data_IF_784683253805
#
_entry.id   IF_784683253805
#
_cell.length_a   1.000
_cell.length_b   1.000
_cell.length_c   1.000
_cell.angle_alpha   90.00
_cell.angle_beta   90.00
_cell.angle_gamma   90.00
#
_symmetry.space_group_name_H-M   'P 1'
#
loop_
_entity.id
_entity.type
_entity.pdbx_description
1 polymer ?
#
# COMPACT_ATOMS: atom_id res chain seq x y z
N UNK A 1 29.68 -12.34 -7.59
CA UNK A 1 29.41 -11.32 -6.14
C UNK A 1 28.66 -10.06 -6.79
N UNK A 2 27.73 -10.38 -7.47
CA UNK A 2 26.85 -9.04 -7.68
C UNK A 2 26.28 -7.91 -6.57
N UNK A 3 27.19 -6.62 -6.69
CA UNK A 3 27.29 -5.79 -5.61
C UNK A 3 25.36 -5.12 -5.80
N UNK A 4 24.60 -5.65 -4.33
CA UNK A 4 23.45 -4.64 -4.26
C UNK A 4 23.46 -3.37 -4.85
N UNK A 5 21.95 -2.74 -5.82
CA UNK A 5 21.70 -1.36 -5.98
C UNK A 5 22.46 -0.57 -4.91
N UNK A 6 23.56 0.35 -4.67
CA UNK A 6 23.39 1.35 -3.69
C UNK A 6 22.30 2.29 -4.15
N UNK A 7 21.76 2.39 -3.51
CA UNK A 7 20.02 3.12 -3.05
C UNK A 7 20.97 4.40 -3.25
N UNK A 8 21.17 5.65 -3.93
CA UNK A 8 21.82 7.42 -4.08
C UNK A 8 21.24 7.80 -2.61
N UNK A 9 20.08 7.97 -1.88
CA UNK A 9 19.21 8.28 -1.08
C UNK A 9 19.13 7.26 -0.06
N UNK A 10 19.92 6.84 0.69
CA UNK A 10 20.03 5.98 1.78
C UNK A 10 19.16 4.83 1.87
N UNK A 11 18.90 3.70 2.83
CA UNK A 11 18.05 3.08 3.33
C UNK A 11 16.85 3.72 3.06
N UNK A 12 15.46 3.13 2.70
CA UNK A 12 13.98 3.94 1.88
C UNK A 12 13.65 4.22 3.10
N UNK A 13 13.39 3.36 4.39
CA UNK A 13 13.10 4.33 5.65
C UNK A 13 13.55 5.13 6.00
N UNK A 14 15.03 5.68 5.66
CA UNK A 14 15.75 7.14 6.07
C UNK A 14 14.84 8.19 5.38
N UNK A 15 14.22 9.23 6.90
CA UNK A 15 13.45 10.18 6.63
C UNK A 15 12.22 9.95 6.46
N UNK A 16 11.38 8.90 6.42
CA UNK A 16 10.03 8.38 6.48
C UNK A 16 9.66 9.00 7.75
N UNK A 17 8.28 8.94 7.36
CA UNK A 17 7.06 9.88 8.11
C UNK A 17 6.75 9.00 9.01
N UNK A 18 6.81 9.12 10.42
CA UNK A 18 5.88 7.69 11.31
C UNK A 18 4.90 8.62 11.96
N UNK A 19 3.76 8.28 11.82
CA UNK A 19 2.65 8.72 13.11
C UNK A 19 2.85 7.88 14.28
N UNK A 20 3.04 8.43 15.57
CA UNK A 20 2.38 6.94 16.63
C UNK A 20 1.21 7.47 17.51
N UNK A 21 0.87 6.45 17.77
CA UNK A 21 -0.69 7.01 18.54
C UNK A 21 -0.28 5.80 19.09
N UNK A 22 -0.74 6.91 20.59
CA UNK A 22 -0.81 6.32 21.83
C UNK A 22 -1.34 6.71 22.91
N UNK A 23 -1.78 6.75 24.04
CA UNK A 23 -2.90 7.53 25.09
C UNK A 23 -2.19 7.86 25.77
N UNK A 24 -0.83 7.25 26.47
CA UNK A 24 -0.10 7.65 27.43
C UNK A 24 1.09 8.48 26.82
N UNK A 25 1.36 9.81 27.01
CA UNK A 25 1.93 10.56 26.55
C UNK A 25 3.14 10.37 27.03
N UNK A 26 3.90 9.88 28.14
CA UNK A 26 4.94 9.39 28.18
C UNK A 26 5.53 8.36 27.50
N UNK A 27 4.96 7.59 27.07
CA UNK A 27 4.94 6.69 25.93
C UNK A 27 5.58 7.24 24.24
N UNK A 28 4.61 8.05 23.95
CA UNK A 28 4.56 8.31 22.75
C UNK A 28 5.84 9.40 22.90
N UNK A 29 6.24 9.99 23.96
CA UNK A 29 7.19 10.89 24.06
C UNK A 29 8.49 10.00 24.12
N UNK A 30 8.43 8.68 24.27
CA UNK A 30 9.92 7.84 24.60
C UNK A 30 9.59 7.10 22.99
N UNK A 31 8.58 6.72 22.67
CA UNK A 31 8.56 6.04 21.20
C UNK A 31 9.31 7.37 20.01
N UNK A 32 9.08 8.36 20.31
CA UNK A 32 9.17 9.58 19.16
C UNK A 32 10.96 9.94 19.45
N UNK A 33 11.61 10.11 20.83
CA UNK A 33 12.71 9.68 20.98
C UNK A 33 13.37 8.76 20.09
N UNK A 34 12.79 7.68 20.44
CA UNK A 34 13.80 6.40 19.83
C UNK A 34 14.19 6.58 18.45
N UNK A 35 12.77 6.55 17.64
CA UNK A 35 12.26 6.86 15.96
C UNK A 35 13.43 8.30 15.83
N UNK A 36 13.58 9.37 15.98
CA UNK A 36 14.03 10.18 15.75
C UNK A 36 15.31 10.00 15.88
N UNK A 37 15.99 9.38 16.87
CA UNK A 37 17.32 9.20 16.83
C UNK A 37 17.78 7.84 14.97
N UNK A 38 16.92 7.53 14.66
CA UNK A 38 17.02 6.31 13.04
C UNK A 38 16.98 7.39 12.49
N UNK A 39 16.77 8.29 12.58
CA UNK A 39 16.31 9.34 11.53
C UNK A 39 14.93 9.63 10.31
N UNK A 40 13.83 9.35 11.81
CA UNK A 40 12.60 8.86 11.00
C UNK A 40 11.63 10.32 11.50
N UNK A 41 11.37 10.59 10.91
CA UNK A 41 10.01 11.99 11.05
C UNK A 41 9.34 11.67 12.31
N UNK A 42 8.90 12.01 12.79
CA UNK A 42 7.76 11.82 13.76
C UNK A 42 6.28 12.54 14.29
N UNK A 43 5.41 12.50 13.81
CA UNK A 43 4.18 12.93 14.49
C UNK A 43 3.82 12.09 15.41
N UNK A 44 2.90 12.59 16.37
CA UNK A 44 2.03 12.24 17.42
C UNK A 44 0.61 12.64 17.20
N UNK A 45 0.04 11.42 17.85
CA UNK A 45 -1.58 11.93 18.03
C UNK A 45 -2.12 10.38 19.26
N UNK A 46 -2.77 11.36 20.37
CA UNK A 46 -3.13 10.91 21.67
C UNK A 46 -3.98 9.73 22.13
N UNK A 47 -4.88 9.41 20.28
CA UNK A 47 -6.08 8.52 20.17
C UNK A 47 -6.01 8.41 19.18
N UNK A 48 -7.57 7.69 18.66
CA UNK A 48 -7.26 6.84 17.23
C UNK A 48 -8.52 8.58 16.28
N UNK A 49 -9.02 9.25 16.98
CA UNK A 49 -9.96 10.11 16.07
C UNK A 49 -8.63 11.04 16.17
N UNK A 50 -8.10 11.50 16.83
CA UNK A 50 -6.94 12.30 16.34
C UNK A 50 -6.15 12.06 15.27
N UNK A 51 -5.27 10.52 15.58
CA UNK A 51 -4.80 9.90 14.01
C UNK A 51 -5.21 9.93 12.77
N UNK A 52 -7.06 9.51 12.93
CA UNK A 52 -7.41 9.73 11.77
C UNK A 52 -7.69 11.35 11.15
N UNK A 53 -7.82 11.89 12.12
CA UNK A 53 -7.65 13.85 11.43
C UNK A 53 -6.44 14.08 10.70
N UNK A 54 -5.26 13.37 11.60
CA UNK A 54 -3.99 13.24 10.78
C UNK A 54 -3.67 13.09 9.22
N UNK A 55 -4.17 11.83 9.20
CA UNK A 55 -3.52 11.07 8.11
C UNK A 55 -4.74 11.90 7.13
N UNK A 56 -6.16 12.68 7.24
CA UNK A 56 -6.74 13.20 6.37
C UNK A 56 -6.13 14.08 6.18
N UNK A 57 -5.50 14.92 7.08
CA UNK A 57 -5.66 16.29 6.51
C UNK A 57 -3.82 16.36 6.24
N UNK A 58 -3.11 15.37 6.38
CA UNK A 58 -1.90 14.91 5.91
C UNK A 58 -1.56 14.96 4.02
N UNK A 59 -1.22 15.95 3.99
CA UNK A 59 -0.70 16.24 2.15
C UNK A 59 -0.43 15.13 1.59
N UNK A 60 1.03 14.89 2.33
CA UNK A 60 1.62 13.75 1.94
C UNK A 60 1.65 12.65 2.72
N UNK A 61 1.14 11.09 2.38
CA UNK A 61 0.77 10.26 3.25
C UNK A 61 1.84 9.56 4.30
N UNK A 62 1.86 9.36 5.07
CA UNK A 62 2.70 8.73 6.35
C UNK A 62 3.13 7.20 5.82
N UNK A 63 4.48 7.11 5.52
CA UNK A 63 5.13 5.78 5.66
C UNK A 63 4.97 4.95 6.60
N UNK A 64 4.59 5.12 7.41
CA UNK A 64 3.97 4.11 9.00
C UNK A 64 2.93 4.68 9.98
N UNK A 65 2.01 3.61 10.31
CA UNK A 65 1.24 3.88 11.94
C UNK A 65 1.90 3.09 12.52
N UNK A 66 2.50 3.30 13.82
CA UNK A 66 2.59 2.85 15.06
C UNK A 66 1.27 2.97 16.22
N UNK A 67 0.58 2.65 16.23
CA UNK A 67 -0.77 2.30 17.06
C UNK A 67 -0.40 1.68 18.03
N UNK A 68 -0.90 2.09 19.60
CA UNK A 68 -1.38 0.85 20.96
C UNK A 68 -3.01 0.44 20.22
N UNK A 69 -2.86 -0.99 20.39
CA UNK A 69 -4.13 -1.51 20.90
C UNK A 69 -5.02 -1.43 21.48
N UNK A 70 -4.37 -0.89 22.75
CA UNK A 70 -5.62 -0.75 23.94
C UNK A 70 -6.05 0.71 24.40
N UNK A 71 -6.52 1.32 23.09
CA UNK A 71 -6.99 2.78 23.66
C UNK A 71 -8.58 2.90 23.99
N UNK A 72 -8.63 3.76 24.57
CA UNK A 72 -9.64 4.25 24.63
C UNK A 72 -10.39 5.04 23.47
N UNK A 73 -12.08 4.64 23.37
CA UNK A 73 -12.61 5.13 22.14
C UNK A 73 -12.16 4.63 21.03
N UNK A 74 -11.74 5.06 20.01
CA UNK A 74 -11.00 4.11 18.63
C UNK A 74 -9.85 3.51 19.00
N UNK A 75 -9.79 2.36 19.06
CA UNK A 75 -8.99 1.89 19.40
C UNK A 75 -7.85 1.19 18.27
N UNK A 76 -6.70 0.91 18.31
CA UNK A 76 -5.87 0.73 17.54
C UNK A 76 -6.21 -0.43 16.39
N UNK A 77 -7.22 -1.00 16.33
CA UNK A 77 -7.80 -1.88 15.45
C UNK A 77 -8.67 -1.40 14.59
N UNK A 78 -9.57 -0.56 15.26
CA UNK A 78 -10.58 0.55 14.72
C UNK A 78 -9.37 1.14 13.07
N UNK A 79 -8.14 2.12 13.86
CA UNK A 79 -7.63 2.87 13.10
C UNK A 79 -7.21 1.92 12.06
N UNK A 80 -6.55 0.53 12.69
CA UNK A 80 -6.21 -0.34 11.54
C UNK A 80 -7.02 -0.99 10.35
N UNK A 81 -8.39 -1.28 10.86
CA UNK A 81 -9.19 -1.39 9.91
C UNK A 81 -9.65 -0.49 8.82
N UNK A 82 -9.32 1.10 9.32
CA UNK A 82 -9.75 2.29 8.39
C UNK A 82 -8.54 2.68 7.47
N UNK A 83 -7.58 2.32 7.92
CA UNK A 83 -6.33 2.24 7.29
C UNK A 83 -5.99 1.69 5.97
N UNK A 84 -6.16 0.08 6.33
CA UNK A 84 -6.12 -1.00 5.69
C UNK A 84 -7.32 -0.30 3.96
N UNK A 85 -8.67 -0.03 4.45
CA UNK A 85 -9.52 0.19 3.57
C UNK A 85 -9.41 1.23 2.76
N UNK A 86 -8.68 2.73 3.19
CA UNK A 86 -8.60 4.00 2.33
C UNK A 86 -7.34 4.06 2.22
N UNK A 87 -6.18 4.05 3.10
CA UNK A 87 -4.58 4.41 3.21
C UNK A 87 -3.96 2.52 2.77
N UNK A 88 -4.53 1.58 1.53
CA UNK A 88 -3.85 0.54 1.95
C UNK A 88 -1.76 0.39 1.52
N UNK A 89 -1.45 1.42 1.06
CA UNK A 89 -0.36 1.42 1.08
C UNK A 89 0.75 1.71 2.35
N UNK A 90 0.27 2.79 3.37
CA UNK A 90 0.56 2.85 4.39
C UNK A 90 1.07 1.54 5.38
N UNK A 91 2.02 1.90 5.93
CA UNK A 91 2.85 0.46 6.84
C UNK A 91 1.92 0.85 8.11
N UNK A 92 1.65 -0.54 8.91
CA UNK A 92 0.80 -0.78 9.98
C UNK A 92 1.62 -1.21 10.82
N UNK A 93 2.07 -0.86 11.57
CA UNK A 93 2.63 -1.47 13.06
C UNK A 93 2.07 -1.60 14.20
N UNK A 94 0.92 -2.21 15.21
CA UNK A 94 0.41 -2.31 16.35
C UNK A 94 1.65 -2.59 17.40
N UNK A 95 0.73 -1.92 18.50
CA UNK A 95 1.65 -2.58 20.04
C UNK A 95 0.55 -2.52 20.70
N UNK A 96 1.11 -3.95 21.88
CA UNK A 96 0.19 -4.57 22.74
C UNK A 96 0.50 -4.99 23.46
N UNK A 97 0.45 -5.03 25.03
CA UNK A 97 0.81 -5.51 26.38
C UNK A 97 0.04 -7.32 26.28
N UNK A 98 -0.80 -7.39 25.67
CA UNK A 98 -1.33 -8.87 25.47
C UNK A 98 -1.13 -9.62 24.54
N UNK A 99 -0.37 -10.91 24.67
CA UNK A 99 0.10 -11.46 23.37
C UNK A 99 -0.85 -12.24 23.25
N UNK A 100 -2.12 -12.76 23.56
CA UNK A 100 -3.59 -12.96 22.61
C UNK A 100 -4.21 -12.37 21.83
N UNK A 101 -3.71 -10.97 21.87
CA UNK A 101 -4.31 -9.92 20.74
C UNK A 101 -3.38 -10.41 19.72
N UNK A 102 -2.12 -11.07 19.76
CA UNK A 102 -1.33 -11.30 18.01
C UNK A 102 -1.95 -12.06 17.49
N UNK A 103 -2.25 -13.51 17.60
CA UNK A 103 -3.50 -14.43 16.46
C UNK A 103 -4.27 -13.59 16.04
N UNK A 104 -5.26 -13.12 16.94
CA UNK A 104 -6.28 -12.19 15.92
C UNK A 104 -6.44 -11.41 15.33
N UNK A 105 -4.87 -10.37 15.17
CA UNK A 105 -5.01 -9.94 14.03
C UNK A 105 -3.88 -10.61 13.24
N UNK A 106 -3.23 -11.17 13.15
CA UNK A 106 -2.27 -12.11 12.13
C UNK A 106 -3.33 -12.71 11.51
N UNK A 107 -4.43 -13.48 11.67
CA UNK A 107 -5.76 -14.50 11.05
C UNK A 107 -6.29 -13.58 10.06
N UNK A 108 -7.11 -11.82 9.95
CA UNK A 108 -7.23 -11.25 9.15
C UNK A 108 -6.66 -11.43 7.68
N UNK A 109 -7.47 -11.23 6.21
CA UNK A 109 -7.03 -11.00 5.35
C UNK A 109 -6.05 -10.66 4.88
N UNK A 110 -5.67 -9.30 5.76
CA UNK A 110 -4.00 -8.54 5.47
C UNK A 110 -3.07 -8.77 6.95
N UNK A 111 -1.94 -9.14 7.26
CA UNK A 111 -1.59 -9.70 8.37
C UNK A 111 -0.92 -8.47 8.79
N UNK A 112 -1.39 -7.82 9.85
CA UNK A 112 -0.44 -6.55 10.74
C UNK A 112 0.77 -7.03 11.55
N UNK A 113 1.16 -6.46 11.58
CA UNK A 113 2.92 -6.94 12.67
C UNK A 113 1.77 -6.28 14.18
N UNK A 114 2.13 -6.97 15.25
CA UNK A 114 2.21 -6.85 16.50
C UNK A 114 3.32 -6.77 17.41
N UNK A 115 3.65 -5.69 17.95
CA UNK A 115 5.08 -5.88 18.60
C UNK A 115 4.56 -5.79 20.07
N UNK A 116 4.82 -6.70 21.16
CA UNK A 116 4.70 -6.93 22.36
C UNK A 116 5.27 -6.06 23.18
N UNK A 117 4.66 -5.46 23.91
CA UNK A 117 5.22 -4.58 25.37
C UNK A 117 5.64 -6.05 26.09
N UNK A 118 6.61 -5.40 27.09
CA UNK A 118 7.66 -4.57 26.99
C UNK A 118 8.71 -4.86 25.59
N UNK A 119 9.18 -3.97 24.89
CA UNK A 119 10.20 -3.99 23.67
C UNK A 119 11.45 -2.95 24.52
N UNK A 120 12.76 -3.34 23.55
CA UNK A 120 13.54 -2.42 23.42
C UNK A 120 13.29 -1.59 22.34
N UNK A 121 14.82 -0.31 22.10
CA UNK A 121 14.68 0.94 21.29
C UNK A 121 14.92 0.23 19.71
N UNK A 122 15.54 -0.90 19.45
CA UNK A 122 16.07 -2.39 19.49
C UNK A 122 14.58 -3.04 18.24
N UNK A 123 14.27 -3.25 19.03
CA UNK A 123 13.08 -4.27 18.69
C UNK A 123 12.05 -3.57 17.79
N UNK A 124 11.94 -2.12 18.56
CA UNK A 124 10.87 -1.38 17.42
C UNK A 124 11.43 -0.36 16.35
N UNK A 125 12.59 -0.17 16.41
CA UNK A 125 13.72 -0.23 14.98
C UNK A 125 13.67 -0.97 14.24
N UNK A 126 13.71 -2.72 14.71
CA UNK A 126 13.77 -3.26 13.36
C UNK A 126 12.53 -3.37 13.26
N UNK A 127 11.16 -3.45 13.62
CA UNK A 127 9.55 -3.91 13.48
C UNK A 127 9.42 -2.91 13.01
N UNK A 128 9.93 -1.33 12.67
CA UNK A 128 9.44 -0.36 11.96
C UNK A 128 10.03 -0.65 10.69
N UNK A 129 11.24 -1.04 10.34
CA UNK A 129 11.92 -1.15 9.60
C UNK A 129 11.61 -1.53 8.32
N UNK A 130 11.10 -2.93 9.26
CA UNK A 130 10.57 -4.37 8.84
C UNK A 130 9.31 -3.93 7.98
N UNK A 131 8.54 -3.19 8.68
CA UNK A 131 6.99 -3.35 8.11
C UNK A 131 6.82 -2.12 7.29
N UNK A 132 7.85 -0.94 7.05
CA UNK A 132 7.73 -0.08 5.83
C UNK A 132 8.40 -0.82 4.64
N UNK A 133 9.02 -1.71 4.76
CA UNK A 133 10.13 -2.07 3.56
C UNK A 133 9.63 -3.23 3.21
N UNK A 134 7.96 -4.13 3.42
CA UNK A 134 7.38 -5.53 3.38
C UNK A 134 6.15 -4.28 2.47
N UNK A 135 5.47 -2.75 2.97
CA UNK A 135 4.51 -2.43 2.66
C UNK A 135 5.16 -1.83 1.44
N UNK A 136 6.27 -1.20 1.16
CA UNK A 136 7.04 -0.59 -0.64
C UNK A 136 7.16 -1.96 -1.18
N UNK A 137 7.65 -3.30 -0.82
CA UNK A 137 7.33 -3.89 -1.59
C UNK A 137 6.25 -4.80 -2.43
N UNK A 138 4.70 -4.97 -1.40
CA UNK A 138 3.76 -5.23 -1.87
C UNK A 138 3.41 -4.03 -2.56
N UNK A 139 3.32 -2.69 -2.68
CA UNK A 139 3.17 -1.87 -3.32
C UNK A 139 3.91 -1.74 -4.97
N UNK A 140 4.98 -1.54 -4.44
CA UNK A 140 5.58 -2.33 -6.38
C UNK A 140 5.03 -3.83 -7.32
N UNK A 141 4.71 -4.33 -6.01
CA UNK A 141 4.68 -5.80 -6.95
C UNK A 141 2.88 -5.52 -7.42
N UNK A 142 2.11 -4.80 -6.60
CA UNK A 142 0.74 -4.05 -6.69
C UNK A 142 0.78 -3.50 -8.89
N UNK A 143 1.98 -2.41 -8.27
CA UNK A 143 1.77 -1.28 -9.28
C UNK A 143 2.34 -2.04 -10.32
N UNK A 144 3.07 -3.09 -10.54
CA UNK A 144 3.81 -3.39 -11.99
C UNK A 144 2.43 -4.94 -12.40
N UNK A 145 1.65 -5.56 -11.57
CA UNK A 145 0.67 -6.31 -11.79
C UNK A 145 -0.69 -5.15 -12.29
N UNK A 146 -0.63 -3.77 -12.00
CA UNK A 146 -1.68 -2.88 -12.95
C UNK A 146 -0.88 -2.25 -14.16
N UNK A 147 -0.21 -2.35 -13.94
CA UNK A 147 0.56 -1.90 -15.60
C UNK A 147 0.77 -3.48 -16.52
N UNK A 148 0.93 -4.19 -16.17
CA UNK A 148 0.55 -5.63 -17.04
C UNK A 148 -0.77 -5.62 -17.29
N UNK A 149 -1.52 -5.34 -16.47
CA UNK A 149 -3.19 -5.48 -17.18
C UNK A 149 -3.35 -4.77 -17.77
N UNK A 150 -2.78 -3.25 -17.81
CA UNK A 150 -3.25 -1.86 -18.62
C UNK A 150 -2.87 -2.45 -20.09
N UNK A 151 -1.41 -2.94 -19.83
CA UNK A 151 -0.63 -3.40 -21.52
C UNK A 151 -1.55 -4.70 -21.73
N UNK A 152 -2.42 -5.49 -21.24
CA UNK A 152 -2.78 -6.58 -21.65
C UNK A 152 -4.13 -5.95 -22.34
N UNK A 153 -5.19 -5.37 -21.85
CA UNK A 153 -6.15 -4.30 -22.28
C UNK A 153 -5.86 -3.80 -23.55
N UNK A 154 -4.63 -3.19 -23.46
CA UNK A 154 -4.45 -2.33 -24.46
C UNK A 154 -4.22 -2.65 -26.12
N UNK A 155 -3.74 -4.29 -25.98
CA UNK A 155 -3.28 -5.67 -26.82
C UNK A 155 -4.64 -5.51 -26.79
N UNK A 156 -5.76 -6.22 -26.25
CA UNK A 156 -7.22 -6.92 -26.47
C UNK A 156 -7.66 -5.88 -27.38
N UNK A 157 -7.96 -4.65 -27.17
CA UNK A 157 -8.35 -3.62 -27.72
C UNK A 157 -7.97 -3.36 -29.35
N UNK A 158 -6.58 -3.61 -29.28
CA UNK A 158 -5.68 -3.85 -30.63
C UNK A 158 -6.31 -4.51 -31.82
N UNK A 159 -6.20 -5.76 -30.93
CA UNK A 159 -6.70 -6.94 -32.18
C UNK A 159 -8.42 -6.89 -32.04
N UNK A 160 -9.07 -6.00 -31.22
CA UNK A 160 -10.67 -6.27 -31.77
C UNK A 160 -11.05 -4.81 -32.94
N UNK A 161 -9.64 -3.75 -32.55
CA UNK A 161 -9.93 -2.88 -33.73
C UNK A 161 -9.54 -3.96 -35.05
N UNK A 162 -8.50 -4.54 -35.36
CA UNK A 162 -7.66 -5.00 -36.47
C UNK A 162 -8.77 -5.78 -37.05
N UNK A 163 -9.61 -6.91 -35.75
CA UNK A 163 -10.58 -7.96 -36.64
C UNK A 163 -12.21 -7.01 -37.20
N UNK A 164 -12.36 -6.09 -36.14
CA UNK A 164 -13.01 -4.69 -36.85
C UNK A 164 -12.80 -3.99 -38.55
N UNK A 165 -11.80 -3.84 -38.87
CA UNK A 165 -11.18 -3.61 -39.85
C UNK A 165 -11.81 -4.28 -40.96
N UNK A 166 -10.88 -5.90 -40.74
CA UNK A 166 -11.21 -7.15 -41.75
C UNK A 166 -12.60 -7.24 -41.81
N UNK A 167 -13.39 -7.40 -40.70
CA UNK A 167 -14.58 -7.36 -41.33
C UNK A 167 -15.72 -6.66 -42.16
N UNK A 168 -15.00 -4.95 -41.85
CA UNK A 168 -15.78 -4.13 -43.07
C UNK A 168 -15.28 -4.41 -44.46
N UNK A 169 -13.69 -4.61 -44.59
CA UNK A 169 -12.86 -5.04 -45.70
C UNK A 169 -13.20 -6.16 -46.80
N UNK A 170 -13.75 -6.91 -45.76
CA UNK A 170 -14.53 -8.67 -46.48
C UNK A 170 -15.85 -7.99 -46.75
N UNK A 171 -16.76 -7.51 -46.19
CA UNK A 171 -18.21 -7.08 -46.28
C UNK A 171 -17.59 -6.48 -47.47
N UNK A 172 -16.70 -5.56 -47.59
CA UNK A 172 -16.88 -4.65 -49.22
C UNK A 172 -16.60 -5.33 -50.47
N UNK A 173 -15.55 -6.00 -50.18
CA UNK A 173 -14.85 -7.59 -51.26
C UNK A 173 -16.23 -8.16 -51.60
N UNK A 174 -17.23 -8.74 -50.78
CA UNK A 174 -18.34 -9.70 -51.17
C UNK A 174 -19.56 -8.42 -51.89
N UNK A 175 -19.27 -7.13 -51.58
CA UNK A 175 -20.37 -6.25 -52.25
C UNK A 175 -20.16 -6.51 -53.90
N UNK A 176 -18.41 -6.05 -53.79
CA UNK A 176 -18.31 -5.77 -55.47
C UNK A 176 -18.10 -6.72 -55.87
N UNK A 177 -18.00 -8.10 -55.24
CA UNK A 177 -17.85 -9.45 -56.08
C UNK A 177 -19.37 -9.35 -56.33
N UNK A 178 -20.27 -8.98 -55.65
CA UNK A 178 -22.02 -9.08 -55.75
C UNK A 178 -22.35 -8.27 -57.55
N UNK A 179 -21.71 -7.30 -57.34
CA UNK A 179 -22.03 -5.90 -58.36
C UNK A 179 -21.63 -6.76 -59.73
N UNK A 180 -20.00 -6.92 -59.61
CA UNK A 180 -19.66 -7.72 -61.01
C UNK A 180 -20.30 -9.05 -61.20
N UNK A 181 -20.70 -9.90 -60.49
CA UNK A 181 -21.60 -10.93 -61.03
C UNK A 181 -22.67 -10.42 -61.80
N UNK A 182 -23.67 -9.45 -61.25
CA UNK A 182 -24.58 -8.70 -61.77
C UNK A 182 -24.74 -8.06 -62.94
N UNK A 183 -23.42 -7.30 -63.43
CA UNK A 183 -23.17 -6.61 -64.08
C UNK A 183 -22.12 -7.98 -65.50
N UNK A 184 -22.20 -8.82 -65.09
CA UNK A 184 -21.43 -9.92 -65.94
C UNK A 184 -22.60 -10.99 -66.50
N UNK A 185 -24.16 -11.30 -65.84
CA UNK A 185 -25.46 -12.03 -66.41
C UNK A 185 -25.89 -11.02 -67.43
N UNK A 186 -26.55 -9.78 -67.74
CA UNK A 186 -26.87 -9.30 -68.57
C UNK A 186 -26.45 -8.75 -69.76
#
# INVERSE_FOLDING_TARGET
MAAAPTNPHGPIWHGATVLVVDDDLSLRGILRRMLEAEGFHVEEAPDGESALRLIQAHTEPFDLVLTDLSMPHIDGRQVSEILRRYRPSVALLCMSADPDAVPYIESSDTPVRVLLKPFTADDLNHAVRDAITRATDLAAVAEAEIVRAHAGLSKLALALETSRTMRVQTLDLVVAARELRRAAGG
#
